data_IF_764799194075
#
_entry.id   IF_764799194075
#
_cell.length_a   1.000
_cell.length_b   1.000
_cell.length_c   1.000
_cell.angle_alpha   90.00
_cell.angle_beta   90.00
_cell.angle_gamma   90.00
#
_symmetry.space_group_name_H-M   'P 1'
#
loop_
_entity.id
_entity.type
_entity.pdbx_description
1 polymer ?
#
# COMPACT_ATOMS: atom_id res chain seq x y z
N UNK A 1 -1.14 0.16 23.85
CA UNK A 1 -0.31 -0.86 22.90
C UNK A 1 1.12 -0.95 24.43
N UNK A 2 1.85 -1.58 24.50
CA UNK A 2 2.95 -1.42 25.00
C UNK A 2 4.08 -0.90 23.61
N UNK A 3 5.37 -0.17 24.17
CA UNK A 3 6.49 -0.56 23.53
C UNK A 3 7.08 -1.90 22.78
N UNK A 4 7.11 -2.82 23.38
CA UNK A 4 7.10 -4.18 23.22
C UNK A 4 5.98 -4.52 21.96
N UNK A 5 4.97 -5.11 22.32
CA UNK A 5 4.50 -5.44 21.09
C UNK A 5 3.88 -4.72 19.76
N UNK A 6 4.76 -3.47 19.56
CA UNK A 6 4.95 -2.51 18.25
C UNK A 6 6.25 -3.09 17.82
N UNK A 7 7.17 -3.21 18.91
CA UNK A 7 8.85 -3.31 18.54
C UNK A 7 8.84 -4.71 17.49
N UNK A 8 7.53 -6.03 18.22
CA UNK A 8 7.47 -7.50 17.65
C UNK A 8 6.88 -7.14 16.23
N UNK A 9 5.56 -6.08 16.27
CA UNK A 9 5.27 -5.88 14.46
C UNK A 9 6.26 -5.75 14.16
N UNK A 10 7.09 -4.11 14.15
CA UNK A 10 7.73 -3.71 13.44
C UNK A 10 9.23 -4.84 12.80
N UNK A 11 9.49 -5.99 13.65
CA UNK A 11 10.53 -7.11 13.40
C UNK A 11 9.90 -8.16 12.75
N UNK A 12 8.60 -8.31 12.45
CA UNK A 12 8.20 -9.19 11.22
C UNK A 12 6.96 -8.61 10.14
N UNK A 13 7.62 -7.56 10.27
CA UNK A 13 6.38 -6.42 8.86
C UNK A 13 7.04 -6.65 7.93
N UNK A 14 8.49 -6.83 7.14
CA UNK A 14 8.93 -6.81 5.93
C UNK A 14 8.65 -8.70 5.61
N UNK A 15 8.67 -9.75 6.12
CA UNK A 15 8.24 -10.84 5.83
C UNK A 15 6.59 -11.05 6.11
N UNK A 16 5.78 -10.46 6.60
CA UNK A 16 4.52 -10.44 6.95
C UNK A 16 3.64 -9.85 5.71
N UNK A 17 4.64 -8.39 5.11
CA UNK A 17 4.32 -7.69 3.71
C UNK A 17 4.78 -8.18 2.46
N UNK A 18 5.97 -9.00 2.35
CA UNK A 18 5.97 -9.91 1.32
C UNK A 18 5.41 -11.15 1.19
N UNK A 19 4.73 -11.12 2.33
CA UNK A 19 3.64 -13.18 2.41
C UNK A 19 2.07 -12.22 1.70
N UNK A 20 1.81 -10.89 2.30
CA UNK A 20 0.79 -10.68 1.92
C UNK A 20 0.09 -9.90 0.57
N UNK A 21 1.75 -9.24 -0.08
CA UNK A 21 1.66 -8.71 -1.22
C UNK A 21 2.47 -8.68 -2.39
N UNK A 22 3.33 -10.08 -1.78
CA UNK A 22 4.30 -10.90 -2.91
C UNK A 22 3.08 -11.16 -4.24
N UNK A 23 2.35 -11.40 -3.99
CA UNK A 23 1.51 -11.50 -5.93
C UNK A 23 2.00 -9.99 -6.45
N UNK A 24 2.28 -8.90 -6.52
CA UNK A 24 2.56 -7.85 -7.10
C UNK A 24 3.58 -8.28 -7.97
N UNK A 25 4.63 -9.29 -7.18
CA UNK A 25 5.90 -9.62 -8.06
C UNK A 25 5.10 -10.67 -9.12
N UNK A 26 4.90 -11.62 -8.50
CA UNK A 26 4.49 -12.54 -8.78
C UNK A 26 3.39 -13.14 -10.40
N UNK A 27 2.31 -12.39 -9.81
CA UNK A 27 0.85 -12.29 -10.35
C UNK A 27 0.99 -10.89 -11.50
N UNK A 28 1.19 -9.64 -11.28
CA UNK A 28 1.64 -8.65 -11.33
C UNK A 28 2.88 -8.29 -12.48
N UNK A 29 3.88 -9.10 -12.17
CA UNK A 29 5.54 -8.45 -12.39
C UNK A 29 6.53 -7.13 -12.06
N UNK A 30 5.80 -6.74 -10.89
CA UNK A 30 6.23 -5.54 -10.28
C UNK A 30 7.74 -5.91 -9.53
N UNK A 31 8.82 -5.27 -9.18
CA UNK A 31 9.78 -5.48 -8.72
C UNK A 31 9.87 -4.56 -7.05
N UNK A 32 10.25 -5.57 -6.58
CA UNK A 32 10.17 -6.10 -5.07
C UNK A 32 10.00 -6.70 -4.62
N UNK A 33 10.20 -6.86 -2.74
CA UNK A 33 9.84 -5.51 -1.86
C UNK A 33 11.42 -4.94 -1.69
N UNK A 34 11.00 -3.35 -2.03
CA UNK A 34 11.99 -2.27 -2.12
C UNK A 34 12.21 -1.68 -0.65
N UNK A 35 13.17 -2.14 0.34
CA UNK A 35 13.49 -1.22 1.56
C UNK A 35 13.67 -0.12 1.81
N UNK A 36 14.32 0.25 0.79
CA UNK A 36 15.21 1.46 1.04
C UNK A 36 14.61 2.89 0.10
N UNK A 37 13.58 3.27 -0.53
CA UNK A 37 13.00 3.73 -1.03
C UNK A 37 11.81 4.38 0.06
N UNK A 38 12.29 3.80 1.06
CA UNK A 38 10.53 4.38 2.16
C UNK A 38 11.37 5.10 3.38
N UNK A 39 10.98 5.95 4.27
CA UNK A 39 11.26 6.39 4.94
C UNK A 39 10.35 5.78 6.17
N UNK A 40 11.34 5.05 7.03
CA UNK A 40 10.68 4.26 8.18
C UNK A 40 10.53 3.16 8.19
N UNK A 41 9.13 1.81 8.70
CA UNK A 41 9.19 0.59 8.31
C UNK A 41 8.38 0.56 6.85
N UNK A 42 8.93 0.01 6.14
CA UNK A 42 8.20 0.18 5.11
C UNK A 42 8.65 -0.40 3.64
N UNK A 43 7.58 -1.04 2.86
CA UNK A 43 8.56 -1.81 1.88
C UNK A 43 7.49 -1.40 0.84
N UNK A 44 8.30 -0.97 -0.84
CA UNK A 44 7.75 -0.88 -1.84
C UNK A 44 7.85 -1.86 -3.04
N UNK A 45 6.42 -1.58 -3.67
CA UNK A 45 6.42 -2.70 -5.25
C UNK A 45 6.17 -1.19 -6.27
N UNK A 46 7.46 -1.76 -7.55
CA UNK A 46 7.22 -0.61 -8.35
C UNK A 46 7.45 -1.48 -9.78
N UNK A 47 6.50 -1.28 -10.87
CA UNK A 47 6.51 -1.84 -12.12
C UNK A 47 5.93 -0.59 -12.95
N UNK A 48 6.12 -0.06 -14.07
CA UNK A 48 5.24 0.67 -15.32
C UNK A 48 4.91 1.80 -15.11
N UNK A 49 5.91 2.57 -13.90
CA UNK A 49 5.66 3.75 -13.30
C UNK A 49 4.08 3.58 -12.32
N UNK A 50 4.07 2.57 -11.70
CA UNK A 50 3.25 2.15 -10.89
C UNK A 50 4.09 1.78 -9.73
N UNK A 51 3.91 2.55 -8.33
CA UNK A 51 4.43 1.66 -7.42
C UNK A 51 3.04 1.97 -5.69
N UNK A 52 3.15 0.69 -5.23
CA UNK A 52 2.65 0.67 -4.22
C UNK A 52 3.39 0.68 -2.81
N UNK A 53 3.48 1.15 -2.04
CA UNK A 53 4.17 1.66 -0.74
C UNK A 53 3.56 1.29 0.50
N UNK A 54 3.88 -0.09 1.31
CA UNK A 54 3.31 -0.02 2.38
C UNK A 54 4.16 0.10 3.65
N UNK A 55 3.74 0.70 4.71
CA UNK A 55 4.23 1.10 5.33
C UNK A 55 3.94 1.07 7.11
N UNK A 56 4.10 0.92 7.78
CA UNK A 56 3.80 0.85 9.25
C UNK A 56 3.69 2.26 9.73
N UNK A 57 3.26 3.00 10.32
CA UNK A 57 2.86 4.33 11.46
C UNK A 57 3.06 3.28 12.51
N UNK A 58 4.38 4.32 13.22
CA UNK A 58 4.58 3.80 14.48
C UNK A 58 3.53 4.63 15.42
N UNK A 59 3.37 5.73 14.87
CA UNK A 59 2.24 6.83 16.22
C UNK A 59 0.87 5.95 15.96
N UNK A 60 0.04 5.90 14.50
CA UNK A 60 -1.01 5.40 14.67
C UNK A 60 -1.37 3.83 15.04
N UNK A 61 0.03 3.52 14.95
CA UNK A 61 0.22 1.36 14.80
C UNK A 61 -1.16 0.99 14.11
N UNK A 62 -0.99 1.59 12.78
CA UNK A 62 -1.59 1.12 11.47
C UNK A 62 -1.13 0.94 10.26
N UNK A 63 -1.42 0.47 9.48
CA UNK A 63 -0.94 0.07 7.70
C UNK A 63 -1.68 1.04 7.20
N UNK A 64 -0.58 1.41 6.14
CA UNK A 64 -0.90 2.49 5.47
C UNK A 64 -0.47 2.03 3.91
N UNK A 65 -1.56 1.61 2.90
CA UNK A 65 -0.85 1.24 1.96
C UNK A 65 -0.92 2.73 0.95
N UNK A 66 -0.07 3.13 0.05
CA UNK A 66 -0.19 4.57 -1.04
C UNK A 66 0.01 3.83 -2.06
N UNK A 67 -0.77 4.29 -3.19
CA UNK A 67 -0.74 4.40 -4.32
C UNK A 67 0.33 5.38 -5.14
N UNK A 68 1.40 5.05 -6.33
CA UNK A 68 2.11 6.13 -6.57
C UNK A 68 1.97 5.79 -7.85
N UNK A 69 1.76 6.96 -9.09
CA UNK A 69 2.27 6.86 -10.15
C UNK A 69 3.20 8.00 -10.68
N UNK A 70 3.82 7.60 -11.65
CA UNK A 70 4.88 8.26 -12.12
C UNK A 70 4.27 8.95 -13.55
N UNK A 71 4.38 10.16 -13.91
CA UNK A 71 3.87 10.55 -15.51
C UNK A 71 4.95 12.06 -15.63
N UNK A 72 6.00 10.99 -16.56
CA UNK A 72 7.16 12.07 -16.64
C UNK A 72 8.02 12.55 -15.13
N UNK A 73 7.59 13.86 -15.50
CA UNK A 73 8.19 14.75 -14.19
C UNK A 73 7.02 15.24 -13.20
N UNK A 74 6.44 14.62 -13.52
CA UNK A 74 5.06 14.30 -12.08
C UNK A 74 4.94 13.11 -11.27
N UNK A 75 4.36 13.31 -10.60
CA UNK A 75 4.18 12.04 -9.36
C UNK A 75 2.46 12.60 -8.81
N UNK A 76 1.69 11.54 -8.90
CA UNK A 76 0.39 11.10 -8.26
C UNK A 76 0.66 10.43 -6.98
N UNK A 77 0.12 10.47 -6.09
CA UNK A 77 0.11 10.07 -4.65
C UNK A 77 -1.49 10.12 -4.37
N UNK A 78 -2.06 8.48 -3.95
CA UNK A 78 -3.29 8.40 -2.98
C UNK A 78 -2.88 7.46 -2.32
N UNK A 79 -3.62 7.30 -0.98
CA UNK A 79 -4.34 5.88 -0.33
C UNK A 79 -5.36 5.28 -1.09
N UNK A 80 -4.60 3.81 -1.03
CA UNK A 80 -5.23 2.61 -1.65
C UNK A 80 -6.83 2.62 -1.69
N UNK A 81 -7.15 3.07 -0.24
CA UNK A 81 -8.88 3.13 -0.04
C UNK A 81 -9.48 4.43 -1.01
N UNK A 82 -9.21 5.45 -0.86
CA UNK A 82 -8.77 6.50 -1.80
C UNK A 82 -9.14 5.74 -3.34
N UNK A 83 -8.18 4.95 -3.95
CA UNK A 83 -8.37 4.46 -5.35
C UNK A 83 -9.51 3.04 -5.40
N UNK A 84 -9.30 2.58 -4.20
CA UNK A 84 -10.55 1.41 -4.35
C UNK A 84 -11.75 2.15 -4.36
N UNK A 85 -12.52 3.17 -3.83
CA UNK A 85 -13.31 4.22 -3.72
C UNK A 85 -13.53 4.71 -5.68
N UNK A 86 -12.75 5.21 -5.66
CA UNK A 86 -12.28 5.57 -7.15
C UNK A 86 -12.67 4.95 -8.21
N UNK A 87 -12.12 3.70 -8.17
CA UNK A 87 -12.75 2.21 -9.13
C UNK A 87 -14.17 2.20 -9.13
N UNK A 88 -14.65 2.53 -8.37
CA UNK A 88 -16.33 2.05 -7.56
C UNK A 88 -16.10 0.83 -7.30
N UNK A 89 -15.48 0.12 -6.56
CA UNK A 89 -15.20 -1.03 -5.90
C UNK A 89 -15.74 -0.52 -4.31
N UNK A 90 -16.40 -1.36 -3.60
CA UNK A 90 -17.26 -1.37 -2.66
C UNK A 90 -15.89 -0.65 -1.47
N UNK A 91 -15.54 0.48 -0.43
CA UNK A 91 -14.93 0.41 0.72
C UNK A 91 -14.85 -0.74 1.49
N UNK A 92 -14.19 -1.49 1.79
CA UNK A 92 -13.69 -2.11 2.65
C UNK A 92 -13.61 -1.15 3.69
N UNK A 93 -14.74 -1.31 4.76
CA UNK A 93 -15.02 -0.74 6.20
C UNK A 93 -13.38 -0.67 7.07
N UNK A 94 -12.21 -1.75 6.52
CA UNK A 94 -11.20 -2.01 7.37
C UNK A 94 -9.88 -1.78 6.21
N UNK A 95 -9.93 -0.97 5.63
CA UNK A 95 -8.28 -0.26 5.25
C UNK A 95 -7.79 0.39 6.12
N UNK A 96 -7.78 0.56 7.38
CA UNK A 96 -7.38 1.17 8.94
C UNK A 96 -7.90 0.06 10.04
N UNK A 97 -7.27 -0.49 9.53
CA UNK A 97 -7.48 -1.72 11.48
C UNK A 97 -6.22 -1.97 12.14
N UNK A 98 -6.51 -1.37 13.37
CA UNK A 98 -5.38 -0.81 14.89
C UNK A 98 -4.61 -2.65 14.48
N UNK A 99 -3.20 -2.19 14.39
CA UNK A 99 -2.53 -3.34 14.43
C UNK A 99 -1.73 -3.59 15.70
N UNK A 100 -2.97 -3.79 16.46
CA UNK A 100 -2.82 -3.89 18.35
C UNK A 100 -2.04 -4.94 18.45
N UNK A 101 -1.77 -6.09 17.71
CA UNK A 101 -1.30 -7.62 18.14
C UNK A 101 -1.08 -8.05 16.29
N UNK A 102 -0.37 -9.27 16.57
CA UNK A 102 0.42 -9.45 15.13
C UNK A 102 -0.82 -9.96 14.76
N UNK A 103 -1.84 -10.66 15.13
CA UNK A 103 -3.07 -10.99 14.55
C UNK A 103 -3.61 -9.95 13.91
N UNK A 104 -4.03 -8.69 14.29
CA UNK A 104 -4.91 -8.19 13.53
C UNK A 104 -4.00 -7.39 12.56
N UNK A 105 -2.60 -6.77 13.03
CA UNK A 105 -1.86 -6.63 11.88
C UNK A 105 -1.52 -7.39 10.52
N UNK A 106 -1.62 -8.84 10.69
CA UNK A 106 -1.90 -9.65 9.52
C UNK A 106 -3.17 -9.33 8.60
N UNK A 107 -4.18 -9.40 9.48
CA UNK A 107 -5.72 -9.16 9.17
C UNK A 107 -5.63 -7.76 8.31
N UNK A 108 -4.71 -6.63 8.93
CA UNK A 108 -5.15 -5.32 7.93
C UNK A 108 -3.79 -5.61 6.67
N UNK A 109 -2.98 -6.23 6.32
CA UNK A 109 -1.87 -6.49 5.73
C UNK A 109 -3.02 -7.06 4.69
N UNK A 110 -3.49 -8.71 5.03
CA UNK A 110 -4.07 -9.28 3.73
C UNK A 110 -5.49 -8.74 3.43
N UNK A 111 -6.39 -7.64 4.50
CA UNK A 111 -7.34 -6.90 3.83
C UNK A 111 -7.43 -5.56 2.41
N UNK A 112 -5.41 -5.37 2.91
CA UNK A 112 -5.33 -4.33 2.05
C UNK A 112 -4.56 -4.78 0.66
N UNK A 113 -4.20 -5.86 0.90
CA UNK A 113 -3.39 -6.88 -0.11
C UNK A 113 -4.78 -7.30 -1.25
N UNK A 114 -5.87 -7.82 -0.63
CA UNK A 114 -7.11 -8.39 -1.32
C UNK A 114 -7.44 -6.64 -2.30
N UNK A 115 -7.26 -5.72 -1.90
CA UNK A 115 -7.81 -4.49 -2.40
C UNK A 115 -6.90 -4.02 -3.27
N UNK A 116 -5.59 -4.00 -3.23
CA UNK A 116 -3.96 -3.31 -4.32
C UNK A 116 -4.54 -4.76 -5.39
N UNK A 117 -5.04 -6.40 -5.35
CA UNK A 117 -5.72 -7.07 -6.10
C UNK A 117 -6.49 -6.92 -6.82
N UNK A 118 -7.44 -6.08 -6.29
CA UNK A 118 -9.09 -5.98 -7.06
C UNK A 118 -9.00 -4.67 -7.62
N UNK A 119 -7.86 -3.65 -7.04
CA UNK A 119 -7.71 -2.17 -7.54
C UNK A 119 -6.63 -2.19 -9.01
N UNK A 120 -5.63 -3.11 -8.99
CA UNK A 120 -4.63 -3.35 -10.25
C UNK A 120 -4.88 -3.10 -11.81
N UNK A 121 -6.09 -4.13 -11.85
CA UNK A 121 -6.69 -4.13 -13.58
C UNK A 121 -7.03 -2.51 -13.68
N UNK A 122 -7.12 -2.17 -13.25
CA UNK A 122 -8.58 -0.61 -12.89
C UNK A 122 -7.09 0.58 -13.35
N UNK A 123 -6.07 0.24 -12.28
CA UNK A 123 -4.16 1.01 -12.39
C UNK A 123 -3.74 0.89 -13.47
N UNK A 124 -3.64 -0.37 -13.65
CA UNK A 124 -2.78 -0.97 -15.28
C UNK A 124 -3.53 -0.36 -16.55
N UNK A 125 -4.85 0.15 -16.44
CA UNK A 125 -5.40 0.11 -17.73
C UNK A 125 -5.52 1.52 -17.64
N UNK A 126 -5.83 2.49 -16.66
CA UNK A 126 -6.31 4.62 -16.59
C UNK A 126 -5.47 4.81 -15.33
N UNK A 127 -4.63 4.72 -15.23
CA UNK A 127 -3.50 5.21 -13.94
C UNK A 127 -3.83 6.45 -13.73
N UNK A 128 -3.58 7.64 -14.69
CA UNK A 128 -4.06 9.16 -14.09
C UNK A 128 -5.15 9.15 -13.67
N UNK A 129 -6.24 8.84 -14.95
CA UNK A 129 -7.46 9.38 -14.66
C UNK A 129 -7.69 8.68 -13.08
N UNK A 130 -8.01 7.03 -12.94
CA UNK A 130 -8.07 6.56 -11.74
C UNK A 130 -7.52 7.66 -10.46
N UNK A 131 -6.40 7.56 -10.54
CA UNK A 131 -5.60 8.40 -9.38
C UNK A 131 -5.94 10.57 -9.16
N UNK A 132 -6.72 10.67 -10.31
CA UNK A 132 -7.08 12.09 -10.39
C UNK A 132 -8.34 11.88 -9.61
N UNK A 133 -9.55 11.44 -9.90
CA UNK A 133 -10.67 10.58 -9.00
C UNK A 133 -10.64 10.16 -8.05
N UNK A 134 -9.58 9.51 -7.43
CA UNK A 134 -8.81 9.05 -6.05
C UNK A 134 -8.63 10.70 -5.54
N UNK A 135 -8.83 11.81 -6.07
CA UNK A 135 -8.27 13.04 -5.44
C UNK A 135 -6.39 12.60 -4.96
N UNK A 136 -5.60 12.39 -5.97
CA UNK A 136 -4.25 12.08 -5.43
C UNK A 136 -3.59 13.64 -5.42
N UNK A 137 -3.03 13.67 -4.04
CA UNK A 137 -2.00 14.77 -4.59
C UNK A 137 -0.68 14.98 -5.48
N UNK A 138 -0.64 16.00 -6.61
CA UNK A 138 0.24 15.98 -7.62
C UNK A 138 1.58 16.51 -7.07
N UNK A 139 2.71 16.54 -7.34
CA UNK A 139 3.99 17.10 -7.49
C UNK A 139 5.10 17.07 -8.73
N UNK A 140 5.70 17.84 -8.81
CA UNK A 140 6.79 18.14 -9.52
C UNK A 140 7.79 17.21 -8.92
N UNK A 141 8.47 16.45 -9.66
CA UNK A 141 10.00 16.17 -9.38
C UNK A 141 10.84 16.40 -9.27
#
# INVERSE_FOLDING_TARGET
MSRRAFGDVAKVFDEEAERAFGFLVTEYGLGGPDRRSIVGTGVAYTGSGLTYRVSLDPLEMTVDTRVVVKLGSWRLSASLGSVVVAAGLAAHNTLTVNAHNLNLFRKALESQAKCAREVHPFLAENPVELMRKAGAREWKL
#
